data_IF_153866977322
#
_entry.id   IF_153866977322
#
_cell.length_a   1.000
_cell.length_b   1.000
_cell.length_c   1.000
_cell.angle_alpha   90.00
_cell.angle_beta   90.00
_cell.angle_gamma   90.00
#
_symmetry.space_group_name_H-M   'P 1'
#
loop_
_entity.id
_entity.type
_entity.pdbx_description
1 polymer ?
#
# COMPACT_ATOMS: atom_id res chain seq x y z
N UNK A 1 -7.24 16.82 21.70
CA UNK A 1 -7.60 16.91 19.93
C UNK A 1 -9.06 17.61 19.44
N UNK A 2 -8.33 18.47 18.60
CA UNK A 2 -9.19 19.66 18.51
C UNK A 2 -10.24 19.64 16.90
N UNK A 3 -11.37 19.22 17.01
CA UNK A 3 -12.02 18.93 16.05
C UNK A 3 -12.21 20.14 14.87
N UNK A 4 -12.09 19.85 13.59
CA UNK A 4 -12.19 20.92 12.73
C UNK A 4 -13.42 20.16 11.48
N UNK A 5 -14.06 21.47 11.30
CA UNK A 5 -15.13 21.46 10.54
C UNK A 5 -14.76 21.38 8.96
N UNK A 6 -14.78 21.23 8.30
CA UNK A 6 -14.90 21.52 6.71
C UNK A 6 -15.51 20.61 5.55
N UNK A 7 -15.70 21.37 4.66
CA UNK A 7 -16.67 21.63 3.59
C UNK A 7 -16.16 20.33 3.07
N UNK A 8 -17.16 19.32 2.65
CA UNK A 8 -17.23 18.64 1.18
C UNK A 8 -17.64 18.51 0.12
N UNK A 9 -16.77 18.79 -0.62
CA UNK A 9 -17.03 19.01 -2.30
C UNK A 9 -18.06 18.64 -2.77
N UNK A 10 -19.12 19.12 -3.54
CA UNK A 10 -19.95 17.89 -4.73
C UNK A 10 -19.11 16.15 -5.40
N UNK A 11 -17.82 16.00 -5.06
CA UNK A 11 -17.55 15.22 -5.51
C UNK A 11 -17.29 14.44 -4.53
N UNK A 12 -17.29 15.22 -3.07
CA UNK A 12 -17.02 13.92 -2.05
C UNK A 12 -15.82 14.47 -1.56
N UNK A 13 -14.68 15.62 -1.99
CA UNK A 13 -13.59 15.69 -1.52
C UNK A 13 -13.56 16.54 -0.25
N UNK A 14 -12.86 16.35 0.56
CA UNK A 14 -12.39 17.26 1.74
C UNK A 14 -10.81 17.70 1.71
N UNK A 15 -10.81 18.74 3.00
CA UNK A 15 -9.49 19.42 3.36
C UNK A 15 -8.75 18.97 3.97
N UNK A 16 -7.90 17.82 3.95
CA UNK A 16 -7.21 17.36 5.09
C UNK A 16 -6.13 18.68 5.56
N UNK A 17 -6.48 18.34 7.25
CA UNK A 17 -5.55 19.96 7.84
C UNK A 17 -3.82 19.27 7.25
N UNK A 18 -3.77 21.00 7.47
CA UNK A 18 -2.02 20.80 7.12
C UNK A 18 -1.28 20.20 7.58
N UNK A 19 -1.09 20.79 9.05
CA UNK A 19 -0.57 19.83 10.53
C UNK A 19 -0.64 18.77 10.41
N UNK A 20 -1.41 17.55 10.16
CA UNK A 20 -1.74 16.40 9.52
C UNK A 20 -1.24 15.57 8.79
N UNK A 21 -1.01 16.56 7.57
CA UNK A 21 -0.77 16.05 6.46
C UNK A 21 1.27 16.06 6.55
N UNK A 22 1.53 17.48 6.91
CA UNK A 22 3.09 17.22 7.43
C UNK A 22 3.63 16.22 8.57
N UNK A 23 2.50 16.08 8.97
CA UNK A 23 2.78 15.26 10.20
C UNK A 23 3.25 13.31 9.76
N UNK A 24 2.04 13.41 8.99
CA UNK A 24 1.78 11.81 9.01
C UNK A 24 1.58 11.50 7.37
N UNK A 25 1.09 12.71 6.42
CA UNK A 25 1.16 12.31 4.83
C UNK A 25 2.57 11.66 4.27
N UNK A 26 2.72 10.18 4.05
CA UNK A 26 4.28 9.70 3.41
C UNK A 26 3.30 9.28 1.83
N UNK A 27 3.70 10.44 0.80
CA UNK A 27 3.13 10.10 -0.05
C UNK A 27 2.00 11.37 -0.37
N UNK A 28 1.02 10.78 -1.61
CA UNK A 28 -0.29 10.64 -2.12
C UNK A 28 -1.58 10.06 -1.94
N UNK A 29 -1.24 9.32 -1.00
CA UNK A 29 -2.33 7.76 -0.85
C UNK A 29 -2.58 7.86 0.75
N UNK A 30 -4.04 7.50 1.48
CA UNK A 30 -4.05 7.33 2.45
C UNK A 30 -5.05 5.81 2.56
N UNK A 31 -5.01 5.71 3.69
CA UNK A 31 -6.13 4.18 3.91
C UNK A 31 -7.61 5.06 4.70
N UNK A 32 -8.81 4.68 3.56
CA UNK A 32 -9.84 5.01 4.24
C UNK A 32 -10.34 4.00 4.79
N UNK A 33 -10.82 4.03 5.94
CA UNK A 33 -11.59 2.74 7.14
C UNK A 33 -12.79 2.91 7.33
N UNK A 34 -13.97 3.03 6.93
CA UNK A 34 -15.46 2.58 7.54
C UNK A 34 -15.65 1.96 8.61
N UNK A 35 -16.17 2.95 9.49
CA UNK A 35 -16.77 2.28 10.71
C UNK A 35 -18.05 2.64 10.52
N UNK A 36 -18.80 2.95 9.14
CA UNK A 36 -20.55 3.00 9.08
C UNK A 36 -20.24 4.73 9.53
N UNK A 37 -20.83 4.89 11.22
CA UNK A 37 -20.79 6.45 11.16
C UNK A 37 -19.41 7.32 11.08
N UNK A 38 -18.36 6.16 11.16
CA UNK A 38 -17.43 6.98 11.33
C UNK A 38 -16.02 6.81 10.02
N UNK A 39 -15.45 7.71 9.19
CA UNK A 39 -14.41 7.47 8.70
C UNK A 39 -12.89 7.70 9.05
N UNK A 40 -12.64 6.73 9.23
CA UNK A 40 -11.03 6.67 9.41
C UNK A 40 -10.54 7.11 8.35
N UNK A 41 -8.70 8.08 8.23
CA UNK A 41 -8.48 8.44 7.57
C UNK A 41 -6.85 7.94 8.43
N UNK A 42 -6.22 7.10 7.75
CA UNK A 42 -4.80 6.73 8.26
C UNK A 42 -3.65 6.89 7.26
N UNK A 43 -2.87 7.20 7.56
CA UNK A 43 -1.68 7.66 7.16
C UNK A 43 -1.23 6.12 6.20
N UNK A 44 -0.99 5.62 4.65
CA UNK A 44 -0.69 4.90 3.89
C UNK A 44 0.93 4.55 4.59
N UNK A 45 1.51 3.78 5.11
CA UNK A 45 2.90 3.86 5.28
C UNK A 45 3.46 3.61 3.34
N UNK A 46 4.72 4.36 3.30
CA UNK A 46 5.29 3.37 2.65
C UNK A 46 5.62 2.34 2.56
N UNK A 47 5.49 1.33 1.97
CA UNK A 47 6.04 -0.07 1.99
C UNK A 47 6.61 -0.17 1.21
N UNK A 48 8.18 -1.01 1.71
CA UNK A 48 9.43 -1.25 1.17
C UNK A 48 8.98 -2.47 0.58
N UNK A 49 8.80 -2.68 -0.88
CA UNK A 49 8.69 -3.79 -1.96
C UNK A 49 9.73 -4.41 -1.76
N UNK A 50 10.68 -3.69 -1.10
CA UNK A 50 12.28 -4.79 -1.14
C UNK A 50 12.84 -5.84 -0.18
N UNK A 51 11.90 -5.50 0.56
CA UNK A 51 11.75 -6.53 1.78
C UNK A 51 10.73 -7.78 1.43
N UNK A 52 10.19 -7.86 0.46
CA UNK A 52 9.52 -9.07 -0.09
C UNK A 52 10.48 -10.08 -1.14
N UNK A 53 11.64 -8.91 -1.57
CA UNK A 53 12.67 -9.79 -2.69
C UNK A 53 12.69 -11.17 -2.49
N UNK A 54 13.05 -11.24 -1.41
CA UNK A 54 13.79 -12.54 -0.85
C UNK A 54 12.85 -13.14 -0.32
N UNK A 55 11.85 -13.17 -0.14
CA UNK A 55 10.72 -13.83 0.45
C UNK A 55 10.29 -15.15 -0.42
N UNK A 56 10.37 -15.01 -1.60
CA UNK A 56 9.94 -15.80 -2.75
C UNK A 56 11.83 -16.63 -2.99
N UNK A 57 11.66 -18.01 -1.65
CA UNK A 57 12.47 -18.89 -2.00
C UNK A 57 11.62 -20.08 -2.83
N UNK A 58 12.82 -20.19 -4.11
CA UNK A 58 12.33 -21.26 -4.80
C UNK A 58 13.10 -22.31 -4.74
N UNK A 59 13.03 -23.61 -4.18
CA UNK A 59 14.10 -24.23 -4.61
C UNK A 59 14.04 -25.12 -5.85
N UNK A 60 14.49 -24.70 -7.31
CA UNK A 60 14.63 -24.69 -8.17
C UNK A 60 15.97 -25.74 -8.55
N UNK A 61 15.83 -26.90 -9.10
CA UNK A 61 17.70 -27.94 -9.62
C UNK A 61 17.96 -27.13 -10.89
N UNK A 62 17.08 -26.18 -11.43
CA UNK A 62 17.43 -25.31 -12.52
C UNK A 62 18.20 -24.45 -12.68
N UNK A 63 19.53 -24.13 -13.67
CA UNK A 63 20.32 -23.01 -13.63
C UNK A 63 18.74 -21.89 -13.95
N UNK A 64 18.99 -20.71 -12.98
CA UNK A 64 18.24 -19.46 -13.05
C UNK A 64 18.30 -18.32 -14.76
N UNK A 65 19.53 -18.89 -15.01
CA UNK A 65 20.42 -18.40 -16.21
C UNK A 65 19.25 -18.71 -17.41
N UNK A 66 18.26 -20.21 -17.25
CA UNK A 66 18.00 -20.83 -18.57
C UNK A 66 16.25 -20.56 -17.56
N UNK A 67 15.64 -19.55 -18.29
CA UNK A 67 14.10 -18.91 -17.86
C UNK A 67 13.32 -20.39 -18.61
N UNK A 68 13.35 -20.90 -19.67
CA UNK A 68 12.69 -21.64 -20.44
C UNK A 68 12.41 -22.83 -19.21
N UNK A 69 13.65 -23.30 -18.47
CA UNK A 69 13.67 -24.60 -17.95
C UNK A 69 13.01 -24.44 -16.52
N UNK A 70 13.56 -23.25 -16.07
CA UNK A 70 12.89 -22.79 -14.83
C UNK A 70 11.67 -22.76 -15.30
N UNK A 71 10.93 -22.10 -15.81
CA UNK A 71 9.07 -22.28 -16.15
C UNK A 71 8.55 -23.48 -16.42
N UNK A 72 9.40 -24.40 -16.97
CA UNK A 72 8.93 -25.36 -17.08
C UNK A 72 8.64 -26.72 -15.69
N UNK A 73 10.18 -26.03 -14.90
CA UNK A 73 9.92 -26.93 -13.68
C UNK A 73 8.60 -26.77 -12.39
N UNK A 74 8.41 -25.31 -12.95
CA UNK A 74 7.89 -24.71 -11.88
C UNK A 74 6.17 -24.79 -12.19
N UNK A 75 5.58 -25.19 -13.95
CA UNK A 75 4.73 -25.74 -13.95
C UNK A 75 4.15 -27.00 -13.68
N UNK A 76 5.31 -27.80 -13.24
CA UNK A 76 5.31 -29.49 -13.30
C UNK A 76 4.64 -29.72 -11.74
N UNK A 77 4.69 -28.66 -10.70
CA UNK A 77 4.66 -28.73 -9.82
C UNK A 77 2.98 -28.37 -9.34
#
# INVERSE_FOLDING_TARGET
MRPVIKEVDKQGRLVIPAEWRKKYLRGTKVILRNRGEVLEILPREKVDLTTFFDRAEVDTKTNLSDWHAVRRELRRK
#
